data_IF_030337445419
#
_entry.id   IF_030337445419
#
_cell.length_a   1.000
_cell.length_b   1.000
_cell.length_c   1.000
_cell.angle_alpha   90.00
_cell.angle_beta   90.00
_cell.angle_gamma   90.00
#
_symmetry.space_group_name_H-M   'P 1'
#
loop_
_entity.id
_entity.type
_entity.pdbx_description
1 polymer ?
#
# COMPACT_ATOMS: atom_id res chain seq x y z
N UNK A 1 -13.50 -9.48 5.27
CA UNK A 1 -12.32 -9.55 6.63
C UNK A 1 -12.00 -11.58 6.04
N UNK A 2 -10.79 -11.92 5.74
CA UNK A 2 -9.80 -12.73 5.45
C UNK A 2 -10.80 -14.08 6.43
N UNK A 3 -10.97 -14.94 6.00
CA UNK A 3 -11.44 -15.89 7.16
C UNK A 3 -10.66 -17.69 6.64
N UNK A 4 -10.62 -18.58 7.35
CA UNK A 4 -10.52 -19.77 7.04
C UNK A 4 -10.69 -20.89 5.64
N UNK A 5 -11.69 -20.26 5.43
CA UNK A 5 -12.28 -20.35 4.09
C UNK A 5 -11.53 -19.97 2.72
N UNK A 6 -10.99 -19.21 2.81
CA UNK A 6 -10.41 -18.63 1.91
C UNK A 6 -8.78 -19.49 1.94
N UNK A 7 -8.42 -20.16 2.64
CA UNK A 7 -7.15 -20.82 2.16
C UNK A 7 -7.53 -21.94 1.04
N UNK A 8 -8.87 -22.36 1.12
CA UNK A 8 -9.16 -23.18 0.06
C UNK A 8 -8.96 -22.74 -1.04
N UNK A 9 -8.89 -23.12 -2.59
CA UNK A 9 -8.93 -23.32 -3.82
C UNK A 9 -10.17 -22.43 -4.50
N UNK A 10 -10.86 -21.76 -5.22
CA UNK A 10 -11.69 -21.22 -5.61
C UNK A 10 -11.80 -22.42 -6.65
N UNK A 11 -12.94 -22.90 -7.50
CA UNK A 11 -13.40 -23.63 -8.75
C UNK A 11 -12.38 -23.25 -10.19
N UNK A 12 -11.64 -22.23 -9.91
CA UNK A 12 -10.00 -22.20 -11.06
C UNK A 12 -9.12 -22.27 -9.83
N UNK A 13 -8.84 -23.07 -9.00
CA UNK A 13 -7.59 -23.86 -7.99
C UNK A 13 -7.25 -22.45 -7.57
N UNK A 14 -7.43 -21.08 -7.71
CA UNK A 14 -6.81 -20.20 -6.54
C UNK A 14 -7.58 -19.75 -5.66
N UNK A 15 -6.27 -19.65 -4.32
CA UNK A 15 -6.19 -19.66 -3.23
C UNK A 15 -6.10 -17.93 -2.69
N UNK A 16 -7.04 -17.30 -1.99
CA UNK A 16 -6.85 -15.93 -1.70
C UNK A 16 -6.04 -16.04 -0.23
N UNK A 17 -6.05 -17.16 0.69
CA UNK A 17 -5.28 -16.86 1.46
C UNK A 17 -4.25 -18.50 1.56
N UNK A 18 -2.81 -17.82 2.08
CA UNK A 18 -1.69 -19.00 2.06
C UNK A 18 -0.69 -18.61 3.45
N UNK A 19 -0.81 -19.41 3.92
CA UNK A 19 0.67 -19.58 4.42
C UNK A 19 2.37 -19.79 4.03
N UNK A 20 2.87 -19.11 4.55
CA UNK A 20 4.29 -18.85 3.97
C UNK A 20 5.62 -19.07 4.93
N UNK A 21 6.46 -19.14 4.31
CA UNK A 21 7.51 -19.78 5.29
C UNK A 21 8.47 -18.65 5.53
N UNK A 22 8.30 -17.54 5.09
CA UNK A 22 9.38 -16.57 5.09
C UNK A 22 8.37 -15.17 4.89
N UNK A 23 7.12 -15.07 4.63
CA UNK A 23 5.93 -13.61 4.73
C UNK A 23 4.83 -14.04 5.61
N UNK A 24 4.92 -15.19 5.86
CA UNK A 24 3.84 -15.46 7.41
C UNK A 24 2.50 -15.80 6.69
N UNK A 25 1.48 -15.53 7.11
CA UNK A 25 0.14 -14.95 6.13
C UNK A 25 0.34 -14.05 5.37
N UNK A 26 -0.67 -14.55 4.73
CA UNK A 26 -0.79 -13.59 3.18
C UNK A 26 -2.11 -13.83 2.08
N UNK A 27 -2.79 -12.49 2.31
CA UNK A 27 -3.76 -12.34 1.64
C UNK A 27 -3.50 -11.90 0.06
N UNK A 28 -3.68 -12.80 -0.83
CA UNK A 28 -2.97 -12.90 -2.19
C UNK A 28 -4.37 -12.12 -2.71
N UNK A 29 -5.54 -11.96 -2.70
CA UNK A 29 -6.23 -10.86 -2.50
C UNK A 29 -5.78 -9.86 -2.94
N UNK A 30 -5.56 -8.69 -1.47
CA UNK A 30 -4.90 -7.89 -1.08
C UNK A 30 -3.55 -7.41 -1.70
N UNK A 31 -2.92 -8.75 -1.95
CA UNK A 31 -1.36 -8.61 -2.47
C UNK A 31 -1.39 -8.34 -4.34
N UNK A 32 -2.51 -7.62 -4.50
CA UNK A 32 -2.86 -7.90 -5.93
C UNK A 32 -2.29 -6.68 -6.47
N UNK A 33 -1.85 -6.39 -7.45
CA UNK A 33 -0.86 -5.10 -7.80
C UNK A 33 -1.40 -3.96 -7.87
N UNK A 34 -3.13 -4.06 -8.50
CA UNK A 34 -3.54 -2.87 -9.02
C UNK A 34 -3.49 -1.25 -7.91
N UNK A 35 -3.81 -1.12 -6.83
CA UNK A 35 -3.75 0.14 -6.34
C UNK A 35 -2.51 0.59 -6.71
N UNK A 36 -0.88 -0.27 -6.35
CA UNK A 36 0.10 0.14 -6.67
C UNK A 36 0.35 0.56 -8.21
N UNK A 37 -0.15 -0.08 -8.96
CA UNK A 37 -0.16 0.26 -10.50
C UNK A 37 -0.59 1.64 -10.67
N UNK A 38 -1.62 1.66 -10.15
CA UNK A 38 -2.50 3.06 -10.13
C UNK A 38 -1.27 4.38 -9.91
N UNK A 39 -0.73 4.14 -8.79
CA UNK A 39 0.21 5.03 -8.17
C UNK A 39 1.55 4.92 -9.07
N UNK A 40 1.98 3.93 -9.39
CA UNK A 40 3.39 4.36 -10.43
C UNK A 40 2.85 4.49 -11.55
N UNK A 41 1.96 4.14 -12.13
CA UNK A 41 1.31 4.92 -13.72
C UNK A 41 1.50 6.26 -13.60
N UNK A 42 0.94 7.23 -12.30
CA UNK A 42 1.15 8.40 -12.49
C UNK A 42 2.48 8.91 -12.12
N UNK A 43 3.59 8.48 -11.28
CA UNK A 43 5.09 8.42 -11.03
C UNK A 43 5.85 8.53 -12.48
N UNK A 44 5.37 7.13 -13.09
CA UNK A 44 6.17 7.21 -14.45
C UNK A 44 5.61 8.54 -15.62
N UNK A 45 4.06 8.88 -15.53
CA UNK A 45 3.84 10.03 -16.43
C UNK A 45 3.97 11.49 -15.92
N UNK A 46 4.64 11.29 -14.23
CA UNK A 46 4.86 12.54 -14.00
C UNK A 46 3.80 13.81 -13.65
N UNK A 47 2.59 13.32 -13.68
CA UNK A 47 1.13 13.84 -14.01
C UNK A 47 -0.43 13.01 -12.97
N UNK A 48 -0.78 13.78 -12.80
CA UNK A 48 -1.76 13.74 -11.90
C UNK A 48 -3.06 12.61 -12.55
N UNK A 49 -3.56 11.76 -12.17
CA UNK A 49 -5.46 10.99 -13.03
C UNK A 49 -6.09 11.72 -13.41
N UNK A 50 -5.71 12.52 -12.21
CA UNK A 50 -7.28 13.40 -12.09
C UNK A 50 -6.64 14.74 -13.23
N UNK A 51 -7.62 14.77 -14.08
CA UNK A 51 -7.40 15.34 -15.25
C UNK A 51 -7.62 17.53 -14.62
N UNK A 52 -8.11 17.70 -13.58
CA UNK A 52 -8.51 19.05 -13.38
C UNK A 52 -7.20 19.73 -12.62
N UNK A 53 -6.69 18.60 -12.04
CA UNK A 53 -5.23 18.44 -11.56
C UNK A 53 -3.82 18.64 -12.78
N UNK A 54 -4.11 18.28 -13.61
CA UNK A 54 -2.88 18.07 -14.67
C UNK A 54 -2.47 19.29 -15.10
N UNK A 55 -3.13 20.30 -14.95
CA UNK A 55 -2.27 22.36 -15.86
C UNK A 55 -1.97 22.46 -14.59
N UNK A 56 -2.17 22.38 -13.26
CA UNK A 56 -1.42 23.31 -12.10
C UNK A 56 0.01 23.30 -12.31
N UNK A 57 0.99 24.58 -12.16
CA UNK A 57 1.62 25.07 -12.13
C UNK A 57 2.23 24.93 -10.52
N UNK A 58 2.67 23.93 -10.27
CA UNK A 58 2.90 22.94 -8.69
C UNK A 58 4.82 22.96 -8.72
N UNK A 59 5.19 23.48 -7.29
CA UNK A 59 6.38 23.23 -6.80
C UNK A 59 6.97 22.53 -5.32
N UNK A 60 7.80 22.02 -5.75
CA UNK A 60 7.97 21.62 -4.26
C UNK A 60 9.19 22.20 -4.00
N UNK A 61 9.70 23.01 -2.63
CA UNK A 61 11.00 23.36 -1.69
C UNK A 61 11.72 24.31 -3.84
N UNK A 62 10.46 25.07 -4.24
CA UNK A 62 10.80 25.93 -5.33
C UNK A 62 11.56 25.13 -6.92
N UNK A 63 11.31 23.91 -6.92
CA UNK A 63 11.46 23.18 -8.09
C UNK A 63 10.66 22.38 -9.05
N UNK A 64 10.15 22.42 -10.11
CA UNK A 64 9.04 21.81 -10.82
C UNK A 64 8.74 20.21 -10.07
N UNK A 65 7.04 20.65 -9.44
CA UNK A 65 6.69 19.47 -8.80
C UNK A 65 5.49 18.87 -9.94
N UNK A 66 4.28 18.03 -9.69
CA UNK A 66 3.29 17.91 -9.65
C UNK A 66 2.33 17.16 -8.83
N UNK A 67 1.05 17.15 -8.81
CA UNK A 67 0.17 16.75 -7.97
C UNK A 67 -0.04 14.83 -8.40
N UNK A 68 -0.04 14.22 -7.50
CA UNK A 68 -0.32 13.03 -7.48
C UNK A 68 -1.47 12.44 -6.52
N UNK A 69 -2.47 11.89 -7.09
CA UNK A 69 -4.09 11.71 -6.35
C UNK A 69 -3.68 10.33 -5.74
N UNK A 70 -3.63 9.68 -4.89
CA UNK A 70 -3.61 8.47 -4.32
C UNK A 70 -4.18 8.19 -2.51
N UNK A 71 -4.63 6.85 -2.68
CA UNK A 71 -5.09 6.60 -1.24
C UNK A 71 -5.38 5.02 -1.49
N UNK A 72 -6.05 4.29 -0.47
CA UNK A 72 -6.69 3.24 -0.25
C UNK A 72 -8.01 3.08 0.04
N UNK A 73 -9.00 2.37 -0.70
CA UNK A 73 -10.78 2.37 -0.65
C UNK A 73 -10.39 1.21 0.34
N UNK A 74 -11.81 0.85 0.68
CA UNK A 74 -12.44 0.02 0.41
C UNK A 74 -14.19 0.28 0.88
N UNK A 75 -15.29 -0.36 0.34
CA UNK A 75 -16.87 -0.20 0.92
C UNK A 75 -17.36 -1.30 -0.40
N UNK A 76 -18.59 -1.75 -0.30
CA UNK A 76 -19.48 -2.13 -1.09
C UNK A 76 -20.77 -1.69 -1.36
N UNK A 77 -20.92 -1.13 -2.51
CA UNK A 77 -22.35 -0.35 -2.69
C UNK A 77 -22.39 0.86 -2.27
N UNK A 78 -22.42 1.79 -1.57
CA UNK A 78 -23.04 3.41 -1.52
C UNK A 78 -22.04 3.93 -0.29
N UNK A 79 -21.15 2.80 0.53
CA UNK A 79 -20.45 3.31 1.64
C UNK A 79 -19.26 3.05 1.28
N UNK A 80 -18.48 4.03 0.80
CA UNK A 80 -17.19 3.86 0.55
C UNK A 80 -16.01 4.40 1.68
N UNK A 81 -15.11 3.88 2.54
CA UNK A 81 -14.22 4.89 3.32
C UNK A 81 -12.52 4.58 2.08
N UNK A 82 -12.10 5.93 2.30
CA UNK A 82 -10.82 5.54 1.38
C UNK A 82 -10.31 7.17 2.07
N UNK A 83 -8.46 6.51 1.75
CA UNK A 83 -7.80 7.51 2.33
C UNK A 83 -6.97 8.29 1.56
N UNK A 84 -7.79 8.05 0.75
CA UNK A 84 -7.55 9.44 -1.17
C UNK A 84 -6.91 10.67 -0.40
N UNK A 85 -5.99 11.20 -0.73
CA UNK A 85 -5.47 12.59 -0.60
C UNK A 85 -4.20 13.04 -1.77
N UNK A 86 -4.34 13.88 -1.79
CA UNK A 86 -3.38 14.71 -2.75
C UNK A 86 -1.96 14.24 -2.47
N UNK A 87 -0.81 14.38 -3.09
CA UNK A 87 0.69 14.46 -2.72
C UNK A 87 1.29 15.17 -3.94
N UNK A 88 2.27 15.90 -3.50
CA UNK A 88 2.87 16.94 -4.49
C UNK A 88 4.27 16.13 -4.11
N UNK A 89 4.72 15.87 -5.85
CA UNK A 89 6.03 14.95 -6.15
C UNK A 89 6.74 16.01 -7.43
N UNK A 90 8.40 15.77 -6.24
CA UNK A 90 9.02 16.54 -7.19
C UNK A 90 8.94 15.44 -8.90
N UNK A 91 9.28 16.49 -10.27
CA UNK A 91 9.76 16.18 -11.41
C UNK A 91 11.26 15.47 -11.17
N UNK A 92 11.54 14.78 -12.41
CA UNK A 92 12.88 14.57 -12.78
C UNK A 92 13.24 13.40 -12.00
N UNK A 93 12.50 12.67 -10.94
CA UNK A 93 13.05 11.39 -10.12
C UNK A 93 14.06 10.09 -10.93
N UNK A 94 14.57 9.36 -10.41
CA UNK A 94 15.50 8.58 -10.83
C UNK A 94 14.93 7.37 -11.02
N UNK A 95 14.74 6.61 -11.82
CA UNK A 95 14.23 5.48 -11.08
C UNK A 95 14.01 5.13 -9.90
N UNK A 96 14.99 4.81 -9.09
CA UNK A 96 15.30 4.64 -8.17
C UNK A 96 14.64 5.50 -6.80
N UNK A 97 15.21 6.89 -6.96
CA UNK A 97 13.39 7.76 -6.21
C UNK A 97 12.29 7.52 -6.11
N UNK A 98 12.39 7.34 -8.05
CA UNK A 98 10.07 7.04 -8.24
C UNK A 98 9.93 6.06 -7.37
N UNK A 99 10.95 4.61 -6.93
CA UNK A 99 10.33 3.61 -6.12
C UNK A 99 10.25 3.96 -4.77
N UNK A 100 11.02 4.31 -4.10
CA UNK A 100 11.10 5.35 -3.20
C UNK A 100 10.22 5.73 -2.31
N UNK A 101 9.77 6.84 -3.23
CA UNK A 101 8.54 7.60 -3.12
C UNK A 101 7.41 7.17 -3.14
N UNK A 102 7.53 6.44 -4.65
CA UNK A 102 6.35 5.28 -4.13
C UNK A 102 5.71 4.66 -2.96
N UNK A 103 7.07 3.72 -2.28
CA UNK A 103 7.19 3.17 -0.99
C UNK A 103 6.29 4.24 0.01
N UNK A 104 7.19 4.91 -0.06
CA UNK A 104 6.52 6.16 1.07
C UNK A 104 5.19 6.58 1.44
N UNK A 105 5.03 6.97 -0.16
CA UNK A 105 3.14 6.81 -0.36
C UNK A 105 2.13 6.41 -0.14
N UNK A 106 2.98 4.90 -0.38
CA UNK A 106 1.97 3.40 -0.28
C UNK A 106 1.79 3.33 0.88
N UNK A 107 2.87 3.16 1.48
CA UNK A 107 3.07 2.81 3.64
C UNK A 107 2.26 3.64 3.81
N UNK A 108 2.27 4.70 3.74
CA UNK A 108 1.79 6.09 4.74
C UNK A 108 -0.02 5.86 4.39
N UNK A 109 -0.36 5.60 2.99
CA UNK A 109 -1.75 5.65 2.52
C UNK A 109 -2.04 3.78 3.49
N UNK A 110 -1.01 3.23 3.54
CA UNK A 110 -1.55 1.60 4.00
C UNK A 110 -1.91 2.13 5.52
N UNK A 111 -1.23 2.32 5.97
CA UNK A 111 -1.26 3.15 7.33
C UNK A 111 -2.28 3.59 7.88
N UNK A 112 -2.69 4.73 7.25
CA UNK A 112 -3.25 5.97 7.32
C UNK A 112 -4.99 4.62 7.56
N UNK A 113 -4.94 3.97 6.25
CA UNK A 113 -6.25 3.10 6.07
C UNK A 113 -6.78 1.79 7.23
N UNK A 114 -5.31 1.40 7.57
CA UNK A 114 -5.44 0.38 8.77
C UNK A 114 -5.85 1.14 10.05
N UNK A 115 -5.41 2.18 10.05
CA UNK A 115 -6.01 2.72 11.32
C UNK A 115 -7.21 3.37 11.76
N UNK A 116 -8.08 3.72 9.89
CA UNK A 116 -9.40 3.93 10.05
C UNK A 116 -9.90 3.09 10.26
N UNK A 117 -9.60 1.77 9.23
CA UNK A 117 -10.47 0.83 9.61
C UNK A 117 -10.89 0.43 11.07
N UNK A 118 -9.97 0.53 11.77
CA UNK A 118 -9.50 0.59 13.58
C UNK A 118 -10.38 1.79 14.30
N UNK A 119 -10.99 2.63 13.41
CA UNK A 119 -11.34 3.63 14.23
C UNK A 119 -12.90 3.66 13.87
N UNK A 120 -13.93 4.11 14.93
CA UNK A 120 -15.25 4.71 14.82
C UNK A 120 -15.94 5.64 13.83
N UNK A 121 -16.61 5.64 13.58
CA UNK A 121 -17.86 4.21 13.40
C UNK A 121 -17.22 3.00 12.13
N UNK A 122 -16.12 3.11 11.82
CA UNK A 122 -15.72 2.41 10.48
C UNK A 122 -15.20 1.10 10.81
N UNK A 123 -15.00 1.24 12.25
CA UNK A 123 -14.41 -0.43 12.83
C UNK A 123 -16.23 -1.32 13.13
N UNK A 124 -17.23 -0.94 12.83
CA UNK A 124 -18.38 -1.55 13.00
C UNK A 124 -18.99 -1.56 11.43
N UNK A 125 -18.65 -1.01 10.69
CA UNK A 125 -18.62 -1.28 9.15
C UNK A 125 -17.66 -2.10 8.23
N UNK A 126 -16.57 -1.77 8.95
CA UNK A 126 -15.52 -3.32 8.10
C UNK A 126 -15.42 -4.02 8.88
N UNK A 127 -15.93 -4.49 10.16
CA UNK A 127 -15.42 -5.60 11.31
C UNK A 127 -14.68 -5.35 12.13
N UNK A 128 -13.91 -4.58 12.13
CA UNK A 128 -12.95 -4.41 12.99
C UNK A 128 -11.47 -5.34 12.70
N UNK A 129 -11.10 -5.51 11.48
CA UNK A 129 -10.01 -6.19 11.12
C UNK A 129 -9.05 -4.98 10.85
N UNK A 130 -8.52 -4.39 11.77
CA UNK A 130 -7.49 -3.58 11.37
C UNK A 130 -6.32 -3.72 11.57
N UNK A 131 -4.56 -3.63 11.33
CA UNK A 131 -3.65 -4.39 10.78
C UNK A 131 -3.62 -5.94 11.05
N UNK A 132 -4.78 -6.66 10.54
CA UNK A 132 -4.56 -8.18 10.78
C UNK A 132 -3.02 -8.23 10.30
N UNK A 133 -3.18 -10.10 10.73
CA UNK A 133 -1.68 -10.38 10.85
C UNK A 133 -1.05 -10.51 9.23
N UNK A 134 -1.47 -10.64 8.44
CA UNK A 134 -1.37 -10.50 6.61
C UNK A 134 -1.11 -8.77 6.11
N UNK A 135 -2.44 -8.44 6.57
CA UNK A 135 -2.44 -7.08 5.81
C UNK A 135 -1.17 -6.48 5.26
N UNK A 136 0.02 -5.78 6.01
CA UNK A 136 0.76 -4.78 5.27
C UNK A 136 1.60 -5.74 4.90
N UNK A 137 1.82 -6.98 5.29
CA UNK A 137 2.90 -7.84 4.50
C UNK A 137 2.07 -8.29 3.28
N UNK A 138 1.08 -8.23 2.63
CA UNK A 138 -0.13 -8.23 1.88
C UNK A 138 0.16 -7.62 0.75
N UNK A 139 -0.09 -6.25 1.31
CA UNK A 139 -0.26 -5.10 0.96
C UNK A 139 1.36 -4.79 0.03
N UNK A 140 2.58 -4.98 1.04
CA UNK A 140 3.82 -4.57 0.70
C UNK A 140 4.00 -5.66 -0.93
N UNK A 141 3.60 -6.92 -0.66
CA UNK A 141 3.85 -7.77 -1.78
C UNK A 141 3.23 -7.68 -3.41
N UNK A 142 2.12 -6.85 -3.09
CA UNK A 142 1.70 -6.01 -4.11
C UNK A 142 1.84 -4.83 -4.83
N UNK A 143 2.66 -4.43 -3.81
CA UNK A 143 3.24 -3.10 -4.20
C UNK A 143 4.70 -3.99 -5.17
N UNK A 144 5.90 -4.50 -4.31
CA UNK A 144 6.69 -4.93 -4.93
C UNK A 144 6.42 -6.03 -6.28
N UNK A 145 5.44 -6.37 -6.67
CA UNK A 145 4.93 -6.82 -7.59
C UNK A 145 4.48 -5.38 -9.20
N UNK A 146 3.55 -4.48 -8.69
CA UNK A 146 3.55 -3.26 -9.59
C UNK A 146 4.84 -3.05 -10.05
N UNK A 147 5.61 -2.82 -8.98
CA UNK A 147 7.02 -1.93 -9.28
C UNK A 147 8.17 -2.38 -9.61
N UNK A 148 8.45 -3.61 -9.60
CA UNK A 148 9.37 -4.42 -10.15
C UNK A 148 9.03 -5.31 -11.05
N UNK A 149 7.44 -6.09 -11.27
CA UNK A 149 7.02 -6.49 -12.27
C UNK A 149 6.70 -8.02 -12.07
N UNK A 150 6.93 -8.32 -10.58
CA UNK A 150 6.94 -9.85 -10.20
C UNK A 150 5.72 -10.13 -10.06
N UNK A 151 5.35 -11.37 -10.86
CA UNK A 151 3.76 -12.03 -10.84
C UNK A 151 3.78 -13.02 -10.11
N UNK A 152 2.37 -12.80 -9.51
CA UNK A 152 1.86 -13.39 -8.12
C UNK A 152 2.11 -14.79 -7.57
N UNK A 153 2.73 -15.32 -8.66
CA UNK A 153 2.87 -17.28 -8.68
C UNK A 153 4.60 -16.69 -8.44
N UNK A 154 5.30 -15.66 -9.07
CA UNK A 154 6.60 -15.64 -8.59
C UNK A 154 7.29 -14.92 -6.64
N UNK A 155 6.27 -14.35 -6.41
CA UNK A 155 6.07 -13.89 -5.02
C UNK A 155 5.51 -15.28 -4.42
N UNK A 156 4.65 -15.94 -4.50
CA UNK A 156 4.40 -17.23 -3.77
C UNK A 156 5.45 -18.00 -3.52
N UNK A 157 6.23 -18.22 -4.68
CA UNK A 157 7.43 -18.86 -4.87
C UNK A 157 8.84 -18.72 -3.57
N UNK A 158 8.82 -16.95 -3.89
CA UNK A 158 9.88 -16.03 -3.06
C UNK A 158 9.57 -16.31 -1.31
N UNK A 159 8.25 -16.09 -1.16
CA UNK A 159 7.86 -16.28 0.04
C UNK A 159 7.45 -17.56 0.90
N UNK A 160 7.73 -18.82 -0.38
CA UNK A 160 7.44 -20.27 0.48
C UNK A 160 6.55 -20.30 0.94
N UNK A 161 5.55 -20.23 0.08
CA UNK A 161 3.74 -20.92 -0.22
C UNK A 161 4.05 -22.36 -0.15
N UNK A 162 3.29 -22.50 1.27
CA UNK A 162 3.12 -23.62 1.99
C UNK A 162 1.48 -24.61 1.06
N UNK A 163 1.72 -26.04 1.35
CA UNK A 163 0.49 -26.21 1.18
C UNK A 163 -0.99 -26.00 1.53
N UNK A 164 -2.39 -26.43 1.11
CA UNK A 164 -3.37 -26.29 1.64
C UNK A 164 -3.74 -26.62 3.75
N UNK A 165 -3.11 -27.79 3.35
CA UNK A 165 -3.35 -28.82 4.17
C UNK A 165 -1.99 -28.12 5.55
N UNK A 166 -1.04 -27.43 5.40
CA UNK A 166 -0.28 -26.93 6.16
C UNK A 166 -0.54 -25.68 6.82
N UNK A 167 -1.44 -25.33 5.44
CA UNK A 167 -1.94 -23.16 5.94
C UNK A 167 -2.76 -23.49 7.23
N UNK A 168 -3.97 -24.66 6.50
CA UNK A 168 -4.58 -25.27 7.46
C UNK A 168 -4.71 -25.52 8.77
N UNK A 169 -3.65 -26.39 9.53
CA UNK A 169 -2.60 -26.42 10.54
C UNK A 169 -2.55 -25.12 11.16
N UNK A 170 -1.47 -24.49 10.25
CA UNK A 170 -1.22 -23.20 11.08
C UNK A 170 -1.94 -22.72 11.52
N UNK A 171 -3.09 -22.31 10.94
CA UNK A 171 -4.74 -21.60 11.49
C UNK A 171 -5.55 -22.80 12.62
N UNK A 172 -5.18 -23.35 12.43
CA UNK A 172 -5.81 -24.46 13.73
C UNK A 172 -4.95 -24.32 14.96
N UNK A 173 -3.79 -24.01 14.79
CA UNK A 173 -3.07 -24.80 15.67
C UNK A 173 -2.90 -22.86 16.18
N UNK A 174 -2.45 -22.07 15.70
CA UNK A 174 -2.25 -20.51 16.05
C UNK A 174 -3.30 -19.39 16.02
N UNK A 175 -4.27 -20.06 14.72
CA UNK A 175 -4.95 -18.69 14.71
C UNK A 175 -6.89 -18.98 14.69
N UNK A 176 -7.04 -20.10 15.30
CA UNK A 176 -8.20 -20.78 15.27
C UNK A 176 -9.79 -19.41 15.73
N UNK A 177 -9.28 -18.46 16.41
CA UNK A 177 -10.26 -17.44 16.27
C UNK A 177 -10.18 -16.50 14.47
N UNK A 178 -9.12 -16.63 14.08
CA UNK A 178 -9.37 -15.24 12.92
C UNK A 178 -7.60 -14.52 13.10
N UNK A 179 -7.07 -14.56 12.08
CA UNK A 179 -6.06 -13.94 11.57
C UNK A 179 -6.06 -12.48 12.72
N UNK A 180 -7.01 -11.86 12.45
CA UNK A 180 -7.67 -10.41 13.07
C UNK A 180 -7.39 -10.26 14.39
N UNK A 181 -7.11 -11.11 15.41
CA UNK A 181 -7.02 -11.81 16.92
C UNK A 181 -5.30 -11.36 16.76
N UNK A 182 -4.71 -11.13 16.12
CA UNK A 182 -3.21 -11.38 15.78
C UNK A 182 -3.07 -10.02 14.95
N UNK A 183 -2.19 -8.87 15.68
CA UNK A 183 -1.90 -7.38 14.79
C UNK A 183 -0.73 -7.27 14.56
N UNK A 184 -0.38 -6.99 13.23
CA UNK A 184 0.97 -6.19 12.77
C UNK A 184 1.15 -5.09 12.05
N UNK A 185 1.55 -4.47 12.96
CA UNK A 185 1.57 -3.22 12.53
C UNK A 185 3.07 -2.70 11.67
N UNK A 186 3.90 -3.99 11.36
CA UNK A 186 5.28 -3.48 10.41
C UNK A 186 4.92 -4.67 9.31
N UNK A 187 5.62 -4.16 8.57
CA UNK A 187 5.74 -4.34 6.77
C UNK A 187 6.73 -5.82 7.20
N UNK A 188 7.29 -6.20 8.22
CA UNK A 188 8.01 -7.48 8.49
C UNK A 188 6.81 -8.78 9.21
N UNK A 189 6.92 -9.77 8.42
CA UNK A 189 6.24 -10.52 9.08
C UNK A 189 5.90 -11.40 10.46
N UNK A 190 4.81 -11.71 10.93
CA UNK A 190 4.97 -12.56 12.07
C UNK A 190 4.61 -13.96 11.27
N UNK A 191 5.82 -14.75 12.10
CA UNK A 191 6.13 -16.27 11.65
C UNK A 191 5.64 -17.04 12.69
N UNK A 192 4.43 -18.38 12.57
CA UNK A 192 3.72 -18.89 13.61
C UNK A 192 4.78 -20.16 13.01
N UNK A 193 4.94 -21.30 14.28
CA UNK A 193 5.53 -22.75 13.83
C UNK A 193 4.59 -23.04 12.67
N UNK A 194 5.22 -24.03 12.22
CA UNK A 194 4.43 -24.73 10.56
C UNK A 194 5.45 -26.03 10.24
N UNK A 195 5.14 -26.77 10.56
CA UNK A 195 5.65 -28.17 9.73
C UNK A 195 6.01 -28.42 8.17
N UNK A 196 5.52 -27.58 7.82
CA UNK A 196 5.42 -27.59 6.32
C UNK A 196 7.08 -26.40 6.17
N UNK A 197 7.28 -25.58 6.75
CA UNK A 197 8.65 -25.02 6.93
C UNK A 197 9.53 -25.99 7.64
N UNK A 198 9.57 -26.86 8.01
CA UNK A 198 10.64 -27.56 8.69
C UNK A 198 11.67 -27.62 7.68
N UNK A 199 13.20 -26.60 7.97
CA UNK A 199 13.97 -26.78 6.93
C UNK A 199 13.83 -25.52 6.12
N UNK A 200 13.11 -25.32 5.99
CA UNK A 200 12.74 -24.22 4.90
C UNK A 200 13.67 -22.92 5.67
N UNK A 201 14.14 -22.02 4.87
CA UNK A 201 14.56 -20.55 4.92
C UNK A 201 13.26 -19.93 5.35
N UNK A 202 13.60 -19.42 6.68
CA UNK A 202 12.17 -18.29 7.06
C UNK A 202 12.46 -17.21 7.65
N UNK A 203 13.80 -16.25 6.87
CA UNK A 203 14.02 -15.32 6.90
C UNK A 203 13.73 -14.26 5.91
N UNK A 204 13.01 -13.08 6.24
CA UNK A 204 12.31 -12.30 5.22
C UNK A 204 12.74 -11.94 4.08
N UNK A 205 12.42 -12.28 2.72
CA UNK A 205 12.87 -12.44 1.44
C UNK A 205 13.62 -10.74 1.43
N UNK A 206 14.53 -10.84 0.97
CA UNK A 206 15.57 -9.79 0.07
C UNK A 206 15.04 -8.82 -0.70
N UNK A 207 14.28 -9.60 -1.44
CA UNK A 207 13.48 -9.20 -3.04
C UNK A 207 12.00 -7.82 -2.09
N UNK A 208 11.97 -8.42 -0.65
CA UNK A 208 10.71 -7.40 0.05
C UNK A 208 11.14 -6.42 0.92
N UNK A 209 13.02 -6.37 0.84
CA UNK A 209 13.62 -5.31 1.77
C UNK A 209 14.75 -4.82 0.93
N UNK A 210 14.65 -4.86 -0.66
CA UNK A 210 15.65 -4.16 -1.11
C UNK A 210 15.37 -2.61 -1.15
N UNK A 211 14.36 -2.07 -1.18
CA UNK A 211 13.98 -0.79 -1.61
C UNK A 211 13.59 -0.28 -0.14
N UNK A 212 14.40 1.27 0.16
CA UNK A 212 13.71 2.10 1.31
C UNK A 212 12.96 3.30 1.21
N UNK A 213 11.57 3.14 1.37
CA UNK A 213 11.01 4.04 1.51
C UNK A 213 11.60 5.55 2.41
N UNK A 214 11.25 6.33 0.93
CA UNK A 214 11.71 8.03 1.03
C UNK A 214 10.64 8.48 2.09
N UNK A 215 11.35 9.13 2.77
CA UNK A 215 10.53 9.98 3.90
C UNK A 215 10.19 11.26 3.38
N UNK A 216 8.72 12.12 3.80
CA UNK A 216 8.81 12.97 2.93
C UNK A 216 9.28 14.40 3.37
N UNK A 217 9.16 15.08 2.51
CA UNK A 217 10.11 16.51 2.70
C UNK A 217 10.89 16.65 1.24
N UNK A 218 11.62 16.52 1.07
CA UNK A 218 12.19 16.68 -0.50
C UNK A 218 11.93 16.43 -1.98
N UNK A 219 11.67 15.36 -1.97
CA UNK A 219 11.02 14.06 -2.54
C UNK A 219 9.88 14.47 -2.90
N UNK A 220 8.97 14.48 -2.06
CA UNK A 220 7.54 14.24 -1.95
C UNK A 220 6.71 14.45 -0.81
N UNK A 221 6.10 15.58 -0.55
CA UNK A 221 5.31 15.85 0.63
C UNK A 221 3.83 15.43 0.10
N UNK A 222 3.11 15.43 1.94
CA UNK A 222 1.72 15.49 1.79
C UNK A 222 0.91 17.24 2.02
N UNK A 223 0.25 17.96 1.59
CA UNK A 223 -0.10 19.14 1.70
C UNK A 223 -0.76 18.81 3.37
N UNK A 224 -0.67 19.95 3.74
CA UNK A 224 -1.25 19.94 5.08
C UNK A 224 -3.00 20.05 5.15
N UNK A 225 -3.35 20.36 4.06
CA UNK A 225 -4.96 19.93 3.36
C UNK A 225 -5.11 18.93 2.71
N UNK A 226 -6.58 17.79 3.22
CA UNK A 226 -6.26 16.30 2.77
C UNK A 226 -6.10 16.89 0.67
N UNK A 227 -6.78 17.86 0.46
CA UNK A 227 -6.80 17.95 -1.06
C UNK A 227 -6.52 19.59 -1.43
N UNK A 228 -5.96 19.86 -2.52
CA UNK A 228 -5.66 21.01 -3.12
C UNK A 228 -7.50 22.21 -3.16
N UNK A 229 -7.25 22.86 -2.56
CA UNK A 229 -8.95 23.37 -3.00
C UNK A 229 -8.95 23.48 -4.62
N UNK A 230 -10.44 23.26 -4.83
CA UNK A 230 -10.91 23.36 -6.26
C UNK A 230 -10.97 25.11 -6.89
N UNK A 231 -11.18 25.89 -5.96
CA UNK A 231 -10.84 27.00 -6.27
C UNK A 231 -9.32 27.62 -6.67
N UNK A 232 -8.62 27.11 -5.70
CA UNK A 232 -6.86 26.92 -5.92
C UNK A 232 -6.54 26.48 -7.77
N UNK A 233 -6.68 25.16 -7.48
CA UNK A 233 -7.12 24.47 -8.96
C UNK A 233 -7.50 25.70 -9.94
N UNK A 234 -8.40 26.28 -9.81
CA UNK A 234 -8.77 26.98 -10.65
C UNK A 234 -8.62 28.40 -11.27
N UNK A 235 -7.66 28.93 -10.33
CA UNK A 235 -6.99 30.14 -10.11
C UNK A 235 -5.98 30.73 -10.97
N UNK A 236 -5.35 29.31 -11.70
CA UNK A 236 -3.88 29.65 -12.72
C UNK A 236 -2.75 30.28 -11.76
N UNK A 237 -2.81 30.02 -10.25
CA UNK A 237 -1.84 30.73 -9.36
C UNK A 237 -1.10 29.83 -9.42
N UNK A 238 0.29 29.91 -10.03
CA UNK A 238 1.25 28.97 -9.21
C UNK A 238 1.28 28.52 -8.00
N UNK A 239 1.14 27.54 -7.54
CA UNK A 239 1.70 26.72 -5.95
C UNK A 239 2.86 26.09 -5.68
N UNK A 240 3.00 26.94 -4.76
CA UNK A 240 5.15 25.98 -3.93
C UNK A 240 4.44 25.55 -2.40
N UNK A 241 4.56 24.47 -2.79
CA UNK A 241 5.06 23.68 -1.41
C UNK A 241 6.72 22.96 -0.68
N UNK A 242 6.42 24.17 0.42
CA UNK A 242 7.61 23.76 1.44
C UNK A 242 7.56 22.46 1.82
N UNK A 243 9.00 21.64 2.32
CA UNK A 243 9.59 20.21 2.89
C UNK A 243 8.51 20.08 3.55
N UNK A 244 7.57 20.57 4.77
CA UNK A 244 6.17 20.49 5.60
C UNK A 244 5.44 20.32 4.97
N UNK A 245 5.21 20.52 3.32
CA UNK A 245 3.58 20.68 2.97
C UNK A 245 2.41 21.97 3.06
N UNK A 246 3.30 23.02 3.66
CA UNK A 246 2.72 24.69 3.63
C UNK A 246 2.89 24.81 2.10
N UNK A 247 1.34 25.26 1.93
CA UNK A 247 1.64 25.85 0.52
C UNK A 247 1.64 27.30 0.30
N UNK A 248 2.23 27.84 -0.62
CA UNK A 248 1.64 29.46 -0.44
C UNK A 248 1.83 29.79 -2.02
N UNK A 249 1.37 30.70 -2.53
CA UNK A 249 1.22 31.66 -4.07
C UNK A 249 2.33 31.57 -4.16
N UNK A 250 2.59 31.23 -5.46
CA UNK A 250 3.98 31.53 -6.12
C UNK A 250 3.71 32.31 -6.91
N UNK A 251 5.25 33.49 -6.99
CA UNK A 251 4.96 34.20 -8.27
C UNK A 251 5.29 33.70 -9.26
N UNK A 252 4.22 34.31 -10.27
CA UNK A 252 4.73 34.04 -12.32
C UNK A 252 6.17 34.41 -12.05
N UNK A 253 6.96 33.56 -12.81
CA UNK A 253 8.38 33.95 -13.20
C UNK A 253 7.97 34.97 -14.78
#
# INVERSE_FOLDING_TARGET
MTTRSDIKPNDRGWRRLGYTCRCGWVDWGHALPGSALALKKQLDAERSAEPSLRHLDVRLNGKPAFVLSYGQEMGRGPIRVSTHRHWIVAKGLSDQQSEEVGLGIFMSASHTFETMQGSFPFSIVSGSSSFSVEDLVSNLIGFYSAFRGVSQDSMRRICGEVSVEASDQVWGEHTPQGLQTHRNRDYKPILFPCSGCENADTSFPQELTALKAATPGFLYVAPQTRFIPGMLANAAVPLDFDSLGRMTPGFKR
#
